data_IF_378497525809
#
_entry.id   IF_378497525809
#
_cell.length_a   1.000
_cell.length_b   1.000
_cell.length_c   1.000
_cell.angle_alpha   90.00
_cell.angle_beta   90.00
_cell.angle_gamma   90.00
#
_symmetry.space_group_name_H-M   'P 1'
#
loop_
_entity.id
_entity.type
_entity.pdbx_description
1 polymer ?
#
# COMPACT_ATOMS: atom_id res chain seq x y z
N UNK A 1 -0.16 -13.36 -21.78
CA UNK A 1 -0.07 -12.13 -21.88
C UNK A 1 0.96 -11.90 -20.44
N UNK A 2 2.16 -11.31 -21.20
CA UNK A 2 2.93 -10.27 -20.30
C UNK A 2 2.65 -9.49 -19.16
N UNK A 3 2.23 -9.18 -18.16
CA UNK A 3 1.54 -8.63 -17.55
C UNK A 3 2.67 -7.40 -17.42
N UNK A 4 2.50 -6.13 -18.17
CA UNK A 4 3.45 -4.83 -18.35
C UNK A 4 3.44 -4.19 -16.76
N UNK A 5 3.81 -4.73 -15.62
CA UNK A 5 3.66 -4.28 -14.65
C UNK A 5 4.09 -2.47 -14.75
N UNK A 6 3.64 -1.88 -14.56
CA UNK A 6 3.15 0.02 -14.86
C UNK A 6 4.26 0.56 -13.89
N UNK A 7 4.70 0.08 -12.86
CA UNK A 7 4.68 0.85 -11.52
C UNK A 7 6.40 1.28 -11.48
N UNK A 8 7.35 0.46 -12.45
CA UNK A 8 8.73 0.24 -12.26
C UNK A 8 9.55 0.21 -13.03
N UNK A 9 9.13 0.84 -13.94
CA UNK A 9 9.96 0.33 -15.52
C UNK A 9 12.30 0.13 -15.37
N UNK A 10 12.33 1.03 -14.62
CA UNK A 10 13.68 1.26 -14.61
C UNK A 10 14.41 0.31 -13.37
N UNK A 11 13.40 -0.55 -12.35
CA UNK A 11 13.84 -1.00 -11.23
C UNK A 11 14.65 -0.34 -10.35
N UNK A 12 14.34 1.25 -10.51
CA UNK A 12 14.56 2.26 -9.44
C UNK A 12 13.56 1.97 -7.56
N UNK A 13 12.73 1.38 -7.69
CA UNK A 13 12.06 1.49 -6.89
C UNK A 13 12.12 -0.52 -5.70
N UNK A 14 12.60 0.47 -4.31
CA UNK A 14 12.58 -1.19 -3.50
C UNK A 14 11.31 -1.63 -3.56
N UNK A 15 11.32 -2.96 -3.04
CA UNK A 15 9.93 -3.39 -2.70
C UNK A 15 9.82 -3.27 -1.36
N UNK A 16 10.51 -3.02 -0.38
CA UNK A 16 10.32 -2.13 0.82
C UNK A 16 10.96 -0.82 0.87
N UNK A 17 10.63 0.04 1.45
CA UNK A 17 11.29 1.50 1.65
C UNK A 17 10.93 1.51 3.16
N UNK A 18 11.80 2.18 3.56
CA UNK A 18 11.88 2.75 5.09
C UNK A 18 11.73 4.20 4.52
N UNK A 19 10.76 4.60 4.73
CA UNK A 19 10.70 6.04 4.38
C UNK A 19 9.45 6.62 5.28
N UNK A 20 9.26 8.26 5.54
CA UNK A 20 7.98 8.93 5.92
C UNK A 20 6.97 9.20 5.34
N UNK A 21 5.85 8.92 6.16
CA UNK A 21 4.79 8.73 5.27
C UNK A 21 3.78 9.90 6.11
N UNK A 22 2.60 10.47 4.98
CA UNK A 22 1.30 11.44 5.54
C UNK A 22 0.22 10.97 5.58
N UNK A 23 -0.69 11.40 6.07
CA UNK A 23 -1.87 11.24 6.16
C UNK A 23 -2.14 12.11 5.03
N UNK A 24 -1.57 13.17 4.88
CA UNK A 24 -2.47 14.17 4.31
C UNK A 24 -2.06 15.42 5.09
N UNK A 25 -2.58 15.57 6.39
CA UNK A 25 -2.83 16.48 6.81
C UNK A 25 -1.11 17.49 7.36
N UNK A 26 0.11 16.61 7.43
CA UNK A 26 0.80 17.20 8.03
C UNK A 26 2.17 16.64 6.72
N UNK A 27 3.14 17.49 6.99
CA UNK A 27 4.32 17.50 6.07
C UNK A 27 5.32 16.10 6.58
N UNK A 28 5.26 14.99 5.73
CA UNK A 28 6.63 14.07 6.09
C UNK A 28 7.81 14.47 6.62
N UNK A 29 8.11 13.90 7.66
CA UNK A 29 9.52 14.40 8.65
C UNK A 29 10.48 13.86 7.62
N UNK A 30 12.02 14.69 7.39
CA UNK A 30 12.88 14.15 7.31
C UNK A 30 12.99 13.16 7.50
N UNK A 31 13.53 11.76 6.40
CA UNK A 31 14.27 10.47 6.62
C UNK A 31 15.52 11.07 7.40
N UNK A 32 15.48 9.50 8.63
CA UNK A 32 17.21 9.65 9.27
C UNK A 32 17.90 8.95 8.51
N UNK A 33 19.47 9.49 8.50
CA UNK A 33 20.39 9.11 7.71
C UNK A 33 20.67 7.80 8.18
N UNK A 34 20.17 6.97 8.83
CA UNK A 34 20.51 5.41 9.27
C UNK A 34 19.01 4.98 7.95
N UNK A 35 18.39 5.45 7.83
CA UNK A 35 17.23 4.87 7.16
C UNK A 35 17.65 5.03 5.38
N UNK A 36 18.37 6.38 5.12
CA UNK A 36 18.97 6.58 3.99
C UNK A 36 19.78 5.38 3.50
N UNK A 37 21.15 5.40 4.26
CA UNK A 37 22.23 4.43 4.32
C UNK A 37 21.60 2.94 3.76
N UNK A 38 20.23 2.28 4.28
CA UNK A 38 19.43 1.20 4.77
C UNK A 38 19.00 1.26 3.11
N UNK A 39 18.22 2.23 2.76
CA UNK A 39 17.55 2.48 1.30
C UNK A 39 18.63 2.16 0.57
N UNK A 40 19.40 2.86 0.23
CA UNK A 40 20.87 2.79 -0.41
C UNK A 40 21.45 1.41 -0.66
N UNK A 41 22.08 0.89 0.37
CA UNK A 41 22.65 -0.13 0.64
C UNK A 41 21.78 -1.59 0.15
N UNK A 42 20.53 -1.11 0.04
CA UNK A 42 19.47 -1.97 -0.58
C UNK A 42 19.66 -2.29 -1.96
N UNK A 43 19.62 -0.86 -2.37
CA UNK A 43 19.77 -1.25 -4.12
C UNK A 43 20.78 -0.90 -4.50
N UNK A 44 21.95 -0.93 -3.83
CA UNK A 44 23.14 -1.72 -4.04
C UNK A 44 23.08 -3.48 -3.90
N UNK A 45 22.92 -4.11 -2.62
CA UNK A 45 22.65 -5.45 -3.05
C UNK A 45 21.93 -5.86 -3.53
N UNK A 46 20.52 -5.43 -4.10
CA UNK A 46 20.07 -5.42 -5.51
C UNK A 46 20.47 -5.94 -6.60
N UNK A 47 21.38 -4.76 -7.11
CA UNK A 47 22.18 -4.89 -8.06
C UNK A 47 23.55 -5.88 -8.15
N UNK A 48 24.15 -6.19 -6.98
CA UNK A 48 24.85 -7.50 -7.16
C UNK A 48 23.89 -8.62 -7.00
N UNK A 49 23.02 -9.00 -6.00
CA UNK A 49 22.39 -9.82 -5.98
C UNK A 49 21.77 -10.61 -7.68
N UNK A 50 21.10 -9.49 -7.75
CA UNK A 50 20.10 -9.87 -9.38
C UNK A 50 21.36 -10.10 -10.45
N UNK A 51 22.74 -9.95 -10.62
CA UNK A 51 23.97 -10.25 -11.27
C UNK A 51 24.30 -11.32 -10.94
N UNK A 52 24.34 -11.96 -9.34
CA UNK A 52 24.81 -12.86 -8.94
C UNK A 52 23.17 -14.89 -9.41
N UNK A 53 22.53 -13.81 -9.52
CA UNK A 53 21.02 -14.51 -10.13
C UNK A 53 21.24 -14.93 -11.26
N UNK A 54 21.88 -14.06 -12.26
CA UNK A 54 21.14 -14.09 -13.87
C UNK A 54 20.31 -13.24 -13.97
N UNK A 55 19.54 -12.57 -13.19
CA UNK A 55 18.17 -11.56 -13.35
C UNK A 55 18.34 -10.20 -13.72
N UNK A 56 17.52 -9.45 -14.66
CA UNK A 56 17.68 -7.87 -14.60
C UNK A 56 17.12 -7.63 -13.02
N UNK A 57 17.88 -6.39 -12.68
CA UNK A 57 17.47 -5.93 -11.45
C UNK A 57 16.06 -5.61 -11.19
N UNK A 58 15.42 -5.06 -12.43
CA UNK A 58 13.74 -5.33 -11.77
C UNK A 58 13.20 -6.87 -11.62
N UNK A 59 13.68 -7.66 -11.87
CA UNK A 59 13.42 -9.20 -11.88
C UNK A 59 13.34 -9.91 -10.58
N UNK A 60 14.85 -8.79 -10.14
CA UNK A 60 15.19 -9.40 -8.56
C UNK A 60 14.50 -8.93 -7.39
N UNK A 61 14.17 -7.42 -7.50
CA UNK A 61 13.13 -6.45 -6.55
C UNK A 61 11.81 -6.76 -6.54
N UNK A 62 11.40 -7.37 -7.70
CA UNK A 62 9.60 -7.72 -7.51
C UNK A 62 10.09 -9.07 -7.60
N UNK A 63 11.37 -9.96 -6.61
CA UNK A 63 10.75 -11.22 -6.00
C UNK A 63 11.03 -11.44 -4.63
N UNK A 64 10.36 -12.68 -4.02
CA UNK A 64 10.63 -12.76 -2.77
C UNK A 64 11.94 -12.42 -1.91
N UNK A 65 13.23 -13.06 -2.63
CA UNK A 65 14.50 -12.93 -2.48
C UNK A 65 15.05 -11.02 -2.78
N UNK A 66 14.16 -10.04 -3.04
CA UNK A 66 14.35 -8.75 -3.16
C UNK A 66 13.82 -8.18 -2.29
N UNK A 67 12.83 -8.71 -1.59
CA UNK A 67 12.41 -8.31 -0.32
C UNK A 67 12.94 -8.84 0.66
N UNK A 68 13.52 -10.06 0.78
CA UNK A 68 14.44 -10.19 1.87
C UNK A 68 15.92 -9.73 1.67
N UNK A 69 16.36 -9.57 0.24
CA UNK A 69 17.60 -8.92 0.49
C UNK A 69 17.69 -7.21 0.84
N UNK A 70 16.54 -6.69 1.32
CA UNK A 70 16.08 -5.10 1.06
C UNK A 70 16.36 -5.66 2.63
N UNK A 71 15.40 -5.69 3.26
CA UNK A 71 15.65 -6.32 5.16
C UNK A 71 16.69 -6.67 5.23
N UNK A 72 17.45 -7.31 4.77
CA UNK A 72 18.50 -7.65 5.35
C UNK A 72 19.61 -6.68 5.42
N UNK A 73 19.50 -5.35 4.25
CA UNK A 73 20.36 -4.61 3.92
C UNK A 73 19.66 -2.90 5.27
N UNK A 74 18.38 -3.22 5.29
CA UNK A 74 18.26 -2.31 6.57
C UNK A 74 18.57 -3.08 7.79
N UNK A 75 18.84 -4.61 8.36
CA UNK A 75 19.50 -5.07 9.50
C UNK A 75 20.77 -4.50 9.45
N UNK A 76 21.57 -4.35 8.17
CA UNK A 76 22.74 -4.23 8.76
C UNK A 76 23.09 -2.96 8.35
N UNK A 77 22.35 -1.77 7.89
CA UNK A 77 22.28 -0.62 8.39
C UNK A 77 22.21 -0.07 10.01
N UNK A 78 21.36 -0.66 10.55
CA UNK A 78 20.64 -0.66 11.46
C UNK A 78 22.07 -0.79 12.96
N UNK A 79 22.49 -1.98 12.82
CA UNK A 79 23.12 -2.84 13.45
C UNK A 79 24.74 -1.82 13.34
N UNK A 80 24.80 -1.33 12.18
CA UNK A 80 26.34 0.13 11.76
C UNK A 80 26.06 0.94 12.71
N UNK A 81 24.56 1.50 12.92
CA UNK A 81 24.43 2.37 13.37
C UNK A 81 24.09 2.39 14.81
N UNK A 82 24.20 0.77 15.52
CA UNK A 82 24.20 0.75 16.81
C UNK A 82 22.52 0.53 17.41
N UNK A 83 21.50 0.64 16.65
CA UNK A 83 20.01 0.59 16.24
C UNK A 83 19.66 -1.12 16.67
N UNK A 84 20.36 -1.35 18.58
CA UNK A 84 19.63 -2.96 18.43
C UNK A 84 18.51 -3.62 19.16
N UNK A 85 17.61 -2.55 18.99
CA UNK A 85 16.32 -2.64 19.70
C UNK A 85 15.55 -3.44 18.58
N UNK A 86 16.14 -4.19 17.54
CA UNK A 86 15.06 -5.27 16.74
C UNK A 86 15.85 -5.28 15.82
N UNK A 87 15.63 -6.45 15.03
CA UNK A 87 15.81 -6.70 14.00
C UNK A 87 14.86 -7.52 12.66
N UNK A 88 14.87 -7.99 11.56
CA UNK A 88 14.06 -8.41 10.89
C UNK A 88 14.79 -10.14 10.45
N UNK A 89 13.68 -10.78 11.05
CA UNK A 89 14.39 -12.15 11.78
C UNK A 89 13.96 -12.87 9.69
N UNK A 90 15.26 -12.81 9.47
CA UNK A 90 15.53 -13.29 7.44
C UNK A 90 16.84 -13.82 7.65
N UNK A 91 17.22 -15.14 7.22
CA UNK A 91 18.47 -15.54 6.84
C UNK A 91 19.28 -14.74 5.77
N UNK A 92 20.13 -14.87 5.77
CA UNK A 92 21.45 -14.42 4.43
C UNK A 92 20.85 -14.96 3.55
N UNK A 93 20.93 -16.09 3.61
CA UNK A 93 20.15 -17.34 2.42
C UNK A 93 19.35 -16.91 1.64
N UNK A 94 18.61 -16.24 2.10
CA UNK A 94 17.15 -15.57 1.91
C UNK A 94 17.41 -14.50 0.54
N UNK A 95 18.55 -13.76 0.38
CA UNK A 95 18.63 -13.11 -0.48
C UNK A 95 18.84 -13.74 -1.95
N UNK A 96 19.11 -15.37 -2.07
CA UNK A 96 19.66 -15.78 -3.30
C UNK A 96 18.68 -16.72 -3.48
N UNK A 97 18.67 -17.42 -2.45
CA UNK A 97 17.78 -18.52 -2.57
C UNK A 97 16.02 -18.47 -2.43
N UNK A 98 15.56 -18.91 -3.39
CA UNK A 98 14.09 -18.77 -3.78
C UNK A 98 12.91 -19.48 -2.73
N UNK A 99 13.32 -20.82 -2.26
CA UNK A 99 12.04 -21.59 -1.16
C UNK A 99 12.67 -20.54 0.04
N UNK A 100 13.93 -20.58 0.33
CA UNK A 100 14.20 -20.00 1.71
C UNK A 100 13.55 -18.63 1.80
N UNK A 101 13.43 -17.40 0.93
CA UNK A 101 12.98 -16.38 0.77
C UNK A 101 11.76 -16.83 0.73
N UNK A 102 10.90 -17.41 0.02
CA UNK A 102 9.11 -17.76 -0.26
C UNK A 102 8.83 -18.09 1.29
N UNK A 103 9.44 -18.98 1.88
CA UNK A 103 9.34 -19.15 3.08
C UNK A 103 9.12 -18.17 4.24
N UNK A 104 10.33 -17.25 4.59
CA UNK A 104 10.32 -16.00 5.34
C UNK A 104 10.02 -14.81 4.92
N UNK A 105 9.11 -14.46 3.95
CA UNK A 105 8.65 -13.65 3.18
C UNK A 105 7.45 -13.46 1.96
N UNK A 106 7.10 -14.86 1.39
CA UNK A 106 6.35 -15.12 0.45
C UNK A 106 4.91 -15.12 0.69
N UNK A 107 4.54 -14.75 2.04
CA UNK A 107 3.25 -14.51 2.55
C UNK A 107 2.75 -15.71 3.30
N UNK A 108 1.41 -15.66 3.95
CA UNK A 108 0.47 -16.83 3.92
C UNK A 108 -0.02 -16.34 5.72
N UNK A 109 0.24 -15.15 6.16
CA UNK A 109 0.10 -15.01 7.36
C UNK A 109 -1.31 -14.62 7.52
N UNK A 110 -1.99 -14.51 8.57
CA UNK A 110 -3.30 -14.14 8.69
C UNK A 110 -3.56 -12.45 8.32
N UNK A 111 -3.42 -11.43 7.92
CA UNK A 111 -3.67 -10.34 7.98
C UNK A 111 -5.34 -9.49 8.08
N UNK A 112 -5.55 -8.88 8.92
CA UNK A 112 -6.51 -8.30 9.54
C UNK A 112 -6.53 -6.80 9.56
N UNK A 113 -7.27 -6.28 8.49
CA UNK A 113 -7.22 -4.76 8.77
C UNK A 113 -8.65 -4.33 9.50
N UNK A 114 -8.54 -3.20 10.15
CA UNK A 114 -9.00 -2.93 11.59
C UNK A 114 -9.37 -1.79 11.05
N UNK A 115 -9.49 -0.89 9.76
CA UNK A 115 -9.80 0.77 9.57
C UNK A 115 -10.37 0.92 8.41
N UNK A 116 -11.07 0.01 8.04
CA UNK A 116 -11.50 -0.02 6.22
C UNK A 116 -12.66 1.33 6.11
N UNK A 117 -12.04 2.00 4.86
CA UNK A 117 -12.94 3.28 4.77
C UNK A 117 -13.25 3.17 2.86
N UNK A 118 -14.28 3.16 2.26
CA UNK A 118 -14.46 4.04 0.81
C UNK A 118 -15.51 5.07 1.16
N UNK A 119 -15.30 5.78 -0.27
CA UNK A 119 -16.04 7.05 -0.35
C UNK A 119 -16.75 6.79 -1.33
N UNK A 120 -18.78 7.23 -0.44
CA UNK A 120 -19.49 7.33 -1.26
C UNK A 120 -19.56 8.01 -2.85
N UNK A 121 -19.44 7.93 -4.05
CA UNK A 121 -19.61 8.72 -4.89
C UNK A 121 -21.21 9.14 -5.23
N UNK A 122 -21.86 8.43 -4.81
CA UNK A 122 -23.34 8.93 -5.05
C UNK A 122 -24.17 9.41 -3.46
N UNK A 123 -23.55 9.23 -2.48
CA UNK A 123 -23.75 9.38 -1.74
C UNK A 123 -24.62 11.11 -1.26
N UNK A 124 -25.54 11.35 -0.06
CA UNK A 124 -26.46 12.79 0.17
C UNK A 124 -25.25 13.98 0.37
N UNK A 125 -24.48 13.68 1.08
CA UNK A 125 -23.34 14.66 0.82
C UNK A 125 -22.84 15.24 0.25
N UNK A 126 -22.71 14.99 -1.19
CA UNK A 126 -22.69 15.76 -2.26
C UNK A 126 -23.57 17.12 -2.23
N UNK A 127 -24.81 16.68 -1.86
CA UNK A 127 -25.70 17.98 -1.84
C UNK A 127 -25.52 19.05 -1.04
N UNK A 128 -24.61 18.80 -0.19
CA UNK A 128 -24.85 19.66 1.25
C UNK A 128 -23.16 20.46 1.43
N UNK A 129 -22.37 20.21 -0.04
CA UNK A 129 -20.68 20.72 -0.11
C UNK A 129 -21.23 21.87 -1.40
N UNK A 130 -20.33 22.81 -1.52
CA UNK A 130 -20.15 23.92 -2.51
C UNK A 130 -20.24 22.69 -4.07
N UNK A 131 -20.93 23.24 -5.13
CA UNK A 131 -20.91 22.75 -6.21
C UNK A 131 -19.56 22.27 -6.74
N UNK A 132 -18.83 23.25 -6.54
CA UNK A 132 -17.02 23.70 -7.19
C UNK A 132 -15.85 22.84 -6.15
N UNK A 133 -16.55 22.21 -5.13
CA UNK A 133 -16.31 21.59 -3.52
C UNK A 133 -15.33 20.50 -4.27
N UNK A 134 -13.95 19.96 -4.24
CA UNK A 134 -13.44 18.96 -5.09
C UNK A 134 -12.68 18.15 -3.34
N UNK A 135 -13.90 17.65 -2.90
CA UNK A 135 -13.25 16.78 -1.82
C UNK A 135 -12.54 15.91 -2.21
N UNK A 136 -11.15 14.92 -1.53
CA UNK A 136 -10.36 14.09 -2.02
C UNK A 136 -9.63 13.94 -3.03
N UNK A 137 -10.13 15.21 -4.22
CA UNK A 137 -9.36 15.08 -5.38
C UNK A 137 -7.82 14.94 -4.99
N UNK A 138 -6.80 15.52 -4.21
CA UNK A 138 -5.57 15.93 -4.14
C UNK A 138 -5.25 14.28 -3.40
N UNK A 139 -6.18 13.53 -2.96
CA UNK A 139 -5.64 11.77 -2.77
C UNK A 139 -5.10 11.52 -3.76
N UNK A 140 -3.75 10.36 -3.68
CA UNK A 140 -3.12 9.84 -4.94
C UNK A 140 -3.88 8.85 -5.79
N UNK A 141 -4.88 7.96 -5.24
CA UNK A 141 -5.47 7.27 -5.47
C UNK A 141 -7.13 7.81 -6.17
N UNK A 142 -7.18 9.26 -6.14
CA UNK A 142 -8.50 9.86 -7.25
C UNK A 142 -7.77 9.70 -8.77
N UNK A 143 -6.54 9.07 -9.22
CA UNK A 143 -5.67 8.97 -10.25
C UNK A 143 -6.06 7.76 -10.55
N UNK A 144 -6.74 7.33 -11.02
CA UNK A 144 -7.21 5.67 -11.28
C UNK A 144 -7.99 6.00 -12.38
N UNK A 145 -8.17 4.31 -13.27
CA UNK A 145 -8.74 4.39 -14.51
C UNK A 145 -10.39 4.17 -14.44
N UNK A 146 -10.97 3.93 -13.09
CA UNK A 146 -12.48 3.89 -12.35
C UNK A 146 -12.70 5.53 -12.55
N UNK A 147 -11.88 6.48 -12.54
CA UNK A 147 -12.69 7.92 -12.96
C UNK A 147 -13.57 8.46 -13.56
N UNK A 148 -14.84 8.10 -13.45
CA UNK A 148 -16.09 8.75 -14.10
C UNK A 148 -15.91 9.57 -14.85
N UNK A 149 -16.04 9.56 -16.64
CA UNK A 149 -15.91 10.56 -17.20
C UNK A 149 -16.67 11.83 -17.54
N UNK A 150 -17.71 11.26 -16.29
CA UNK A 150 -18.87 12.38 -16.50
C UNK A 150 -19.39 13.30 -15.27
N UNK A 151 -18.58 14.69 -15.38
CA UNK A 151 -18.54 15.68 -14.74
C UNK A 151 -17.51 15.73 -13.33
N UNK A 152 -17.94 16.86 -12.80
CA UNK A 152 -16.63 17.66 -12.18
C UNK A 152 -16.19 16.60 -10.88
N UNK A 153 -16.97 15.25 -10.55
CA UNK A 153 -16.33 15.00 -9.34
C UNK A 153 -15.77 13.40 -9.77
N UNK A 154 -15.69 13.24 -11.19
CA UNK A 154 -15.81 11.77 -11.44
C UNK A 154 -14.42 11.37 -11.08
N UNK A 155 -13.55 11.82 -10.17
CA UNK A 155 -12.43 11.37 -9.78
C UNK A 155 -13.30 10.36 -8.31
N UNK A 156 -14.23 10.45 -7.99
CA UNK A 156 -14.25 10.04 -6.88
C UNK A 156 -14.71 8.40 -7.51
N UNK A 157 -15.37 8.38 -8.49
CA UNK A 157 -15.04 6.57 -8.79
C UNK A 157 -14.04 5.42 -8.30
N UNK A 158 -12.65 6.52 -8.49
CA UNK A 158 -11.69 6.51 -8.66
C UNK A 158 -11.16 5.21 -6.34
N UNK A 159 -12.35 6.41 -5.72
CA UNK A 159 -12.55 5.88 -4.37
C UNK A 159 -13.54 5.07 -3.70
N UNK A 160 -14.43 5.03 -4.69
CA UNK A 160 -15.97 3.98 -4.68
C UNK A 160 -15.57 2.69 -3.77
N UNK A 161 -16.61 1.93 -3.77
CA UNK A 161 -16.49 0.60 -3.20
C UNK A 161 -16.05 -0.40 -3.97
N UNK A 162 -16.19 -0.50 -5.19
CA UNK A 162 -16.03 -1.21 -6.35
C UNK A 162 -14.15 -1.22 -6.20
N UNK A 163 -13.66 -0.10 -5.94
CA UNK A 163 -12.32 -0.09 -6.19
C UNK A 163 -11.71 -0.60 -4.91
N UNK A 164 -12.56 -0.16 -3.77
CA UNK A 164 -11.96 -0.46 -2.79
C UNK A 164 -12.09 -2.00 -2.38
N UNK A 165 -12.68 -2.92 -2.92
CA UNK A 165 -13.31 -4.11 -2.74
C UNK A 165 -12.11 -4.87 -3.87
N UNK A 166 -11.64 -4.09 -4.61
CA UNK A 166 -10.30 -4.82 -5.69
C UNK A 166 -9.29 -4.29 -4.89
N UNK A 167 -8.94 -3.53 -4.20
CA UNK A 167 -7.55 -2.45 -3.89
C UNK A 167 -7.52 -3.82 -2.30
N UNK A 168 -8.51 -4.36 -1.65
CA UNK A 168 -8.32 -5.02 -0.33
C UNK A 168 -8.09 -6.44 -0.68
N UNK A 169 -9.01 -6.88 -1.35
CA UNK A 169 -9.33 -8.23 -1.79
C UNK A 169 -8.52 -9.02 -3.06
N UNK A 170 -8.53 -8.16 -3.98
CA UNK A 170 -7.72 -8.66 -5.27
C UNK A 170 -6.44 -8.22 -5.36
N UNK A 171 -5.95 -7.25 -5.03
CA UNK A 171 -4.91 -6.61 -4.95
C UNK A 171 -3.92 -6.30 -3.87
N UNK A 172 -4.58 -7.39 -2.84
CA UNK A 172 -3.48 -7.34 -1.59
C UNK A 172 -4.02 -8.68 -1.00
N UNK A 173 -3.26 -9.22 -0.36
CA UNK A 173 -3.07 -10.44 0.95
C UNK A 173 -4.29 -10.40 2.05
N UNK A 174 -5.09 -9.17 2.10
CA UNK A 174 -5.91 -9.00 3.06
C UNK A 174 -7.00 -10.44 3.11
N UNK A 175 -6.70 -10.81 4.26
CA UNK A 175 -7.86 -11.86 4.92
C UNK A 175 -8.90 -11.77 5.34
N UNK A 176 -9.05 -10.32 6.30
CA UNK A 176 -10.50 -9.73 6.74
C UNK A 176 -10.22 -7.79 6.99
N UNK A 177 -11.42 -7.79 6.61
CA UNK A 177 -11.37 -6.33 6.73
C UNK A 177 -12.51 -5.83 7.72
N UNK A 178 -12.49 -4.99 8.35
CA UNK A 178 -13.42 -4.21 9.30
C UNK A 178 -13.79 -2.81 8.26
N UNK A 179 -14.82 -2.51 7.82
CA UNK A 179 -15.48 -1.30 8.19
C UNK A 179 -15.79 -0.66 9.08
N UNK A 180 -14.81 0.25 9.25
CA UNK A 180 -15.13 1.42 10.76
C UNK A 180 -15.78 2.43 9.68
N UNK A 181 -16.70 2.96 11.25
CA UNK A 181 -17.44 4.18 10.90
C UNK A 181 -17.29 5.98 11.22
N UNK A 182 -17.18 6.65 10.30
CA UNK A 182 -16.93 8.12 11.28
C UNK A 182 -18.21 8.37 11.63
N UNK A 183 -17.98 8.42 13.09
CA UNK A 183 -19.32 9.18 13.80
C UNK A 183 -20.24 10.12 13.33
N UNK A 184 -21.77 10.16 12.28
CA UNK A 184 -21.70 10.94 11.40
C UNK A 184 -23.39 10.93 10.73
N UNK A 185 -24.45 11.46 11.00
CA UNK A 185 -25.61 11.04 10.40
C UNK A 185 -25.76 11.13 8.67
N UNK A 186 -26.57 9.62 8.97
CA UNK A 186 -26.43 8.83 7.32
C UNK A 186 -26.43 10.46 6.14
N UNK A 187 -27.13 12.01 6.07
CA UNK A 187 -26.99 12.55 5.11
C UNK A 187 -25.84 12.98 5.03
N UNK A 188 -25.07 13.44 6.03
CA UNK A 188 -23.75 13.51 6.33
C UNK A 188 -22.55 12.73 6.20
N UNK A 189 -22.64 11.74 5.78
CA UNK A 189 -21.79 11.00 5.70
C UNK A 189 -20.89 10.59 4.61
N UNK A 190 -19.94 10.59 4.12
CA UNK A 190 -19.13 10.76 2.87
C UNK A 190 -18.15 9.18 2.75
N UNK A 191 -18.29 8.52 3.84
CA UNK A 191 -17.74 7.50 3.62
C UNK A 191 -18.74 6.12 4.00
N UNK A 192 -18.76 5.56 3.43
CA UNK A 192 -19.71 4.18 3.66
C UNK A 192 -21.04 3.91 3.78
N UNK A 193 -22.08 4.93 3.39
CA UNK A 193 -23.74 5.03 3.38
C UNK A 193 -24.42 3.94 2.50
N UNK A 194 -23.74 3.02 1.62
CA UNK A 194 -24.45 2.06 1.15
C UNK A 194 -24.62 1.09 1.56
N UNK A 195 -23.64 0.41 2.50
CA UNK A 195 -23.20 -0.48 3.37
C UNK A 195 -23.98 -0.73 5.17
N UNK A 196 -24.15 0.54 5.50
CA UNK A 196 -24.61 0.62 6.88
C UNK A 196 -26.42 -0.11 6.63
N UNK A 197 -26.93 0.62 5.61
CA UNK A 197 -28.27 0.38 5.46
C UNK A 197 -28.73 -0.84 4.77
N UNK A 198 -27.82 -1.84 4.70
CA UNK A 198 -27.93 -3.17 4.43
C UNK A 198 -27.82 -4.12 5.22
N UNK A 199 -26.57 -3.68 5.98
CA UNK A 199 -26.25 -4.24 7.81
C UNK A 199 -27.42 -3.80 8.66
N UNK A 200 -27.79 -2.40 8.82
CA UNK A 200 -29.37 -1.83 9.94
C UNK A 200 -30.56 -2.59 9.06
N UNK A 201 -30.44 -2.89 8.26
CA UNK A 201 -32.14 -3.91 7.83
C UNK A 201 -31.49 -5.04 8.06
N UNK A 202 -30.59 -5.92 7.98
CA UNK A 202 -30.27 -7.08 8.30
C UNK A 202 -30.45 -7.63 9.57
N UNK A 203 -30.00 -6.52 10.71
CA UNK A 203 -29.72 -6.80 12.10
C UNK A 203 -31.28 -6.55 12.49
N UNK A 204 -31.94 -5.86 11.71
CA UNK A 204 -33.69 -5.61 12.49
C UNK A 204 -34.80 -6.39 11.66
N UNK A 205 -34.10 -7.81 11.08
CA UNK A 205 -34.72 -9.19 11.00
C UNK A 205 -34.34 -10.35 11.50
#
# INVERSE_FOLDING_TARGET
>A
MANVDLLDKEGLRLPIKIDTTSNGEYEPLAISECNEKGNKLAMEWATENAKKKGQSRRQFLVSSCGAASTLLAMNHANAYHGKNGGFFDITQQSALDNDSANAEVGGGEFIFDVQGHYVNPEGDWLSRIPPDARPYAGMAKAQCEAANTGGDRGYMGCLSESEFIKDIFMDSDTDIMVLSFVPSTHETEPVLSKMRLRLERSLLN
#
